data_IF_319034909509
#
_entry.id   IF_319034909509
#
_cell.length_a   1.000
_cell.length_b   1.000
_cell.length_c   1.000
_cell.angle_alpha   90.00
_cell.angle_beta   90.00
_cell.angle_gamma   90.00
#
_symmetry.space_group_name_H-M   'P 1'
#
loop_
_entity.id
_entity.type
_entity.pdbx_description
1 polymer ?
#
# COMPACT_ATOMS: atom_id res chain seq x y z
N UNK A 1 -9.82 -13.15 -0.81
CA UNK A 1 -10.48 -12.55 -2.01
C UNK A 1 -9.63 -13.55 -3.39
N UNK A 2 -8.67 -13.37 -3.29
CA UNK A 2 -7.84 -14.10 -3.99
C UNK A 2 -8.23 -15.96 -4.83
N UNK A 3 -8.30 -16.62 -3.45
CA UNK A 3 -8.20 -17.92 -2.93
C UNK A 3 -10.19 -18.18 -3.61
N UNK A 4 -11.14 -17.55 -3.51
CA UNK A 4 -12.43 -17.30 -3.91
C UNK A 4 -12.41 -17.06 -5.16
N UNK A 5 -11.81 -16.33 -5.56
CA UNK A 5 -11.81 -16.03 -7.56
C UNK A 5 -10.99 -17.97 -8.25
N UNK A 6 -10.19 -17.96 -7.14
CA UNK A 6 -9.49 -19.41 -7.88
C UNK A 6 -10.59 -20.62 -7.90
N UNK A 7 -10.55 -20.79 -6.38
CA UNK A 7 -11.75 -22.17 -6.12
C UNK A 7 -12.60 -21.95 -5.97
N UNK A 8 -13.63 -21.21 -6.13
CA UNK A 8 -15.06 -20.59 -6.16
C UNK A 8 -15.53 -21.38 -4.79
N UNK A 9 -15.10 -21.20 -3.79
CA UNK A 9 -15.49 -21.66 -2.02
C UNK A 9 -16.15 -20.41 -1.42
N UNK A 10 -17.35 -20.46 -1.01
CA UNK A 10 -18.19 -19.21 -0.77
C UNK A 10 -17.31 -18.90 0.50
N UNK A 11 -16.96 -20.05 1.29
CA UNK A 11 -16.19 -19.47 2.73
C UNK A 11 -15.21 -18.44 2.98
N UNK A 12 -14.44 -18.85 1.29
CA UNK A 12 -13.77 -17.83 0.97
C UNK A 12 -13.90 -16.10 0.85
N UNK A 13 -15.42 -15.91 0.01
CA UNK A 13 -15.45 -14.88 0.46
C UNK A 13 -16.22 -14.19 1.18
N UNK A 14 -16.80 -14.94 2.01
CA UNK A 14 -17.44 -14.90 3.25
C UNK A 14 -16.59 -14.35 4.43
N UNK A 15 -15.12 -15.05 4.48
CA UNK A 15 -13.80 -14.06 4.84
C UNK A 15 -13.54 -13.25 4.54
N UNK A 16 -13.48 -12.59 3.48
CA UNK A 16 -12.70 -11.88 2.61
C UNK A 16 -13.68 -10.50 2.97
N UNK A 17 -15.04 -10.98 2.55
CA UNK A 17 -15.90 -9.47 2.87
C UNK A 17 -15.75 -8.80 4.52
N UNK A 18 -15.82 -9.72 4.96
CA UNK A 18 -16.26 -9.45 6.77
C UNK A 18 -14.85 -9.16 6.86
N UNK A 19 -12.96 -8.96 6.04
CA UNK A 19 -12.54 -8.34 6.54
C UNK A 19 -12.06 -6.89 5.62
N UNK A 20 -12.90 -7.23 4.58
CA UNK A 20 -13.25 -5.85 3.46
C UNK A 20 -14.34 -4.71 4.45
N UNK A 21 -14.98 -5.23 4.81
CA UNK A 21 -16.06 -4.61 6.03
C UNK A 21 -15.36 -3.73 6.90
N UNK A 22 -14.96 -4.77 7.74
CA UNK A 22 -14.09 -4.40 9.14
C UNK A 22 -12.60 -3.20 8.56
N UNK A 23 -12.24 -3.56 7.69
CA UNK A 23 -11.02 -2.69 7.54
C UNK A 23 -11.40 -1.64 6.63
N UNK A 24 -12.34 -1.12 5.80
CA UNK A 24 -13.12 -0.01 5.69
C UNK A 24 -13.47 0.76 7.09
N UNK A 25 -14.56 0.39 7.68
CA UNK A 25 -15.23 0.49 8.79
C UNK A 25 -14.39 1.28 9.67
N UNK A 26 -12.64 0.84 10.49
CA UNK A 26 -12.14 0.66 11.31
C UNK A 26 -10.47 1.24 10.57
N UNK A 27 -10.36 0.56 9.78
CA UNK A 27 -9.18 1.14 9.51
C UNK A 27 -8.73 2.50 8.98
N UNK A 28 -9.79 2.72 7.82
CA UNK A 28 -9.90 4.35 6.92
C UNK A 28 -10.32 5.51 7.76
N UNK A 29 -9.06 6.21 7.58
CA UNK A 29 -8.79 7.92 8.67
C UNK A 29 -9.80 8.51 7.74
N UNK A 30 -10.90 8.90 7.87
CA UNK A 30 -12.04 9.54 7.44
C UNK A 30 -11.69 10.83 7.52
N UNK A 31 -10.87 11.54 8.22
CA UNK A 31 -10.87 12.93 9.05
C UNK A 31 -9.55 13.23 7.78
N UNK A 32 -8.37 12.37 7.59
CA UNK A 32 -7.04 12.67 7.38
C UNK A 32 -7.07 11.75 5.97
N UNK A 33 -7.39 11.22 5.25
CA UNK A 33 -6.90 10.06 4.66
C UNK A 33 -6.32 9.35 4.95
N UNK A 34 -6.02 8.39 4.19
CA UNK A 34 -4.95 6.57 4.53
C UNK A 34 -5.82 6.28 5.44
N UNK A 35 -4.62 5.34 6.13
CA UNK A 35 -5.28 3.97 6.95
C UNK A 35 -4.22 4.41 8.67
N UNK A 36 -4.93 4.46 9.19
CA UNK A 36 -4.17 4.11 10.38
C UNK A 36 -3.60 2.78 10.70
N UNK A 37 -2.13 3.44 11.39
CA UNK A 37 -1.61 1.95 11.05
C UNK A 37 -2.06 0.33 12.47
N UNK A 38 -1.79 1.18 13.74
CA UNK A 38 -2.10 0.24 14.09
C UNK A 38 -3.72 0.45 15.27
N UNK A 39 -4.75 -0.69 15.27
CA UNK A 39 -5.75 -0.45 16.60
C UNK A 39 -6.01 -1.42 17.66
N UNK A 40 -6.40 -1.00 18.70
CA UNK A 40 -6.45 -2.20 20.05
C UNK A 40 -7.67 -3.18 19.81
N UNK A 41 -7.74 -3.92 20.58
CA UNK A 41 -8.63 -5.05 20.01
C UNK A 41 -10.50 -5.01 19.93
N UNK A 42 -10.79 -3.41 20.67
CA UNK A 42 -11.82 -2.85 20.55
C UNK A 42 -12.34 -1.88 19.32
N UNK A 43 -11.14 -1.66 18.72
CA UNK A 43 -11.10 -0.84 16.91
C UNK A 43 -10.69 0.53 17.52
N UNK A 44 -10.37 0.78 18.58
CA UNK A 44 -9.76 2.60 18.68
C UNK A 44 -8.52 2.51 18.51
N UNK A 45 -7.91 3.77 18.08
CA UNK A 45 -6.65 3.84 17.50
C UNK A 45 -5.68 3.79 18.17
N UNK A 46 -4.70 3.18 18.24
CA UNK A 46 -3.63 2.85 18.59
C UNK A 46 -2.19 3.86 18.09
N UNK A 47 -2.25 3.82 17.13
CA UNK A 47 -1.10 4.65 16.32
C UNK A 47 -1.51 4.85 15.19
N UNK A 48 -2.06 6.42 14.98
CA UNK A 48 -2.27 6.93 13.46
C UNK A 48 -1.45 6.96 12.30
N UNK A 49 -0.26 7.11 12.65
CA UNK A 49 0.81 7.19 11.42
C UNK A 49 0.49 6.38 9.85
N UNK A 50 1.07 7.15 8.94
CA UNK A 50 0.63 6.41 7.58
C UNK A 50 1.76 5.85 7.41
N UNK A 51 2.56 4.93 8.01
CA UNK A 51 3.36 4.19 6.76
C UNK A 51 2.53 3.44 5.17
N UNK A 52 3.21 3.87 4.68
CA UNK A 52 3.18 3.70 3.42
C UNK A 52 3.51 2.27 2.95
N UNK A 53 3.89 1.82 3.07
CA UNK A 53 3.92 -0.12 3.28
C UNK A 53 2.22 -0.35 3.52
N UNK A 54 1.91 0.24 4.81
CA UNK A 54 0.78 -0.59 4.74
C UNK A 54 -0.96 0.03 3.93
N UNK A 55 -0.36 1.27 3.56
CA UNK A 55 -1.16 2.01 2.47
C UNK A 55 -1.71 1.08 1.15
N UNK A 56 -0.15 0.54 1.16
CA UNK A 56 0.03 -0.18 -0.45
C UNK A 56 -0.76 -1.54 -0.02
N UNK A 57 -0.56 -2.47 1.15
CA UNK A 57 -1.27 -3.43 1.48
C UNK A 57 -2.75 -3.57 1.23
N UNK A 58 -3.26 -2.16 1.56
CA UNK A 58 -4.79 -1.74 1.48
C UNK A 58 -5.42 -1.78 0.45
N UNK A 59 -4.36 -1.19 -0.61
CA UNK A 59 -5.08 -1.00 -2.03
C UNK A 59 -4.79 -2.39 -2.61
N UNK A 60 -3.66 -2.92 -2.30
CA UNK A 60 -3.67 -5.05 -3.03
C UNK A 60 -4.93 -5.12 -2.39
N UNK A 61 -5.18 -5.43 -1.38
CA UNK A 61 -6.12 -6.47 -0.55
C UNK A 61 -8.17 -5.63 -1.21
N UNK A 62 -8.25 -4.34 -1.51
CA UNK A 62 -9.57 -3.74 -1.53
C UNK A 62 -9.62 -3.79 -3.27
N UNK A 63 -8.46 -3.96 -4.24
CA UNK A 63 -8.30 -3.70 -5.69
C UNK A 63 -8.22 -5.41 -5.89
N UNK A 64 -8.19 -6.48 -5.04
CA UNK A 64 -8.21 -7.97 -5.40
C UNK A 64 -9.29 -8.00 -4.87
N UNK A 65 -10.19 -7.68 -4.00
CA UNK A 65 -11.75 -7.93 -3.35
C UNK A 65 -12.53 -7.32 -4.73
N UNK A 66 -12.10 -6.50 -4.89
CA UNK A 66 -12.67 -5.47 -6.24
C UNK A 66 -12.97 -6.93 -7.12
N UNK A 67 -11.65 -6.90 -7.99
CA UNK A 67 -11.46 -8.25 -8.71
C UNK A 67 -12.45 -9.06 -8.82
N UNK A 68 -12.29 -9.65 -7.84
CA UNK A 68 -12.94 -10.96 -7.31
C UNK A 68 -14.57 -11.01 -7.30
N UNK A 69 -15.05 -9.73 -7.02
CA UNK A 69 -16.66 -9.57 -6.43
C UNK A 69 -17.26 -8.46 -7.43
N UNK A 70 -16.64 -7.69 -8.08
CA UNK A 70 -16.94 -6.60 -9.21
C UNK A 70 -17.31 -5.10 -8.04
N UNK A 71 -17.14 -5.33 -6.88
CA UNK A 71 -17.40 -4.70 -5.94
C UNK A 71 -16.91 -2.90 -5.80
N UNK A 72 -17.95 -2.10 -6.59
CA UNK A 72 -17.51 -0.70 -6.82
C UNK A 72 -16.66 0.24 -5.32
N UNK A 73 -17.43 -0.14 -4.46
CA UNK A 73 -17.11 0.74 -2.87
C UNK A 73 -15.60 0.00 -2.99
N UNK A 74 -15.25 -1.14 -2.78
CA UNK A 74 -13.96 -1.27 -2.42
C UNK A 74 -12.84 -1.13 -3.34
N UNK A 75 -13.05 -0.77 -4.97
CA UNK A 75 -12.17 -0.13 -6.08
C UNK A 75 -12.37 1.44 -5.73
N UNK A 76 -13.61 1.99 -5.41
CA UNK A 76 -13.38 3.36 -4.95
C UNK A 76 -12.44 3.49 -3.87
N UNK A 77 -12.02 3.01 -2.78
CA UNK A 77 -11.02 3.04 -1.41
C UNK A 77 -10.14 3.10 -2.03
N UNK A 78 -9.92 1.65 -2.62
CA UNK A 78 -8.47 1.17 -3.64
C UNK A 78 -7.87 2.63 -4.11
N UNK A 79 -8.93 3.52 -5.01
CA UNK A 79 -8.60 4.83 -5.64
C UNK A 79 -8.04 5.69 -4.97
N UNK A 80 -8.80 5.99 -3.68
CA UNK A 80 -8.44 6.93 -2.95
C UNK A 80 -6.94 6.81 -2.39
N UNK A 81 -7.01 5.76 -1.93
CA UNK A 81 -5.70 5.15 -0.74
C UNK A 81 -4.47 5.54 -2.00
N UNK A 82 -4.47 4.80 -3.72
CA UNK A 82 -3.37 5.23 -4.20
C UNK A 82 -3.25 6.86 -4.36
N UNK A 83 -4.55 7.64 -4.62
CA UNK A 83 -4.41 9.01 -4.79
C UNK A 83 -3.93 9.33 -3.59
N UNK A 84 -3.57 9.10 -2.44
CA UNK A 84 -3.10 9.36 -1.14
C UNK A 84 -1.19 9.23 -1.11
N UNK A 85 -1.69 7.99 -1.31
CA UNK A 85 -0.32 7.78 -1.61
C UNK A 85 0.83 8.74 -2.53
N UNK A 86 0.38 8.88 -3.39
CA UNK A 86 0.68 9.96 -4.56
C UNK A 86 0.89 10.76 -4.05
N UNK A 87 0.04 11.66 -3.58
CA UNK A 87 -0.20 13.05 -3.01
C UNK A 87 1.20 13.01 -1.63
N UNK A 88 1.09 12.28 -1.09
CA UNK A 88 1.86 12.84 0.30
C UNK A 88 2.94 12.01 0.12
N UNK A 89 3.29 10.45 -0.22
CA UNK A 89 4.64 9.72 0.13
C UNK A 89 4.96 9.73 -1.35
N UNK A 90 4.48 10.21 -2.10
CA UNK A 90 5.93 10.35 -3.34
C UNK A 90 6.56 11.69 -3.36
N UNK A 91 7.60 11.52 -3.20
CA UNK A 91 9.00 12.62 -3.16
C UNK A 91 9.26 12.23 -4.84
N UNK A 92 8.75 13.45 -5.63
CA UNK A 92 9.36 13.77 -6.91
C UNK A 92 10.86 14.41 -7.16
N UNK A 93 11.46 15.04 -5.85
CA UNK A 93 13.02 15.14 -5.98
C UNK A 93 13.97 13.85 -6.01
N UNK A 94 13.51 12.93 -5.41
CA UNK A 94 13.86 11.16 -5.63
C UNK A 94 13.52 10.60 -6.32
N UNK A 95 12.48 10.75 -6.79
CA UNK A 95 11.93 9.76 -7.45
C UNK A 95 11.16 8.31 -7.29
N UNK A 96 10.73 8.56 -5.40
CA UNK A 96 10.27 7.51 -4.75
C UNK A 96 9.95 7.69 -4.06
N UNK A 97 8.95 6.64 -2.79
CA UNK A 97 8.29 6.80 -1.59
C UNK A 97 8.63 7.01 -0.61
N UNK A 98 8.34 7.57 0.25
CA UNK A 98 8.81 7.82 1.34
C UNK A 98 8.23 7.40 2.83
N UNK A 99 8.63 6.05 3.59
CA UNK A 99 8.19 5.14 4.30
C UNK A 99 7.27 5.14 5.63
N UNK A 100 6.87 6.67 5.86
CA UNK A 100 5.85 7.14 6.81
C UNK A 100 5.74 8.32 7.44
N UNK A 101 4.58 8.64 7.55
CA UNK A 101 4.69 10.06 8.01
C UNK A 101 3.97 10.08 9.11
N UNK A 102 3.43 11.50 9.42
CA UNK A 102 2.65 11.44 11.23
C UNK A 102 1.15 11.45 10.33
N UNK A 103 0.09 11.33 11.33
CA UNK A 103 -1.40 10.96 10.65
C UNK A 103 -1.62 12.05 9.85
N UNK A 104 -0.88 13.52 9.91
CA UNK A 104 -1.33 14.76 9.56
C UNK A 104 -1.04 14.57 8.11
N UNK A 105 0.54 13.61 7.61
CA UNK A 105 1.18 13.32 6.29
C UNK A 105 2.47 14.85 6.42
N UNK A 106 2.98 14.82 8.01
CA UNK A 106 4.13 15.56 8.30
C UNK A 106 5.18 14.63 8.13
N UNK A 107 6.29 15.06 7.46
CA UNK A 107 7.52 13.82 7.99
C UNK A 107 7.36 13.61 9.47
N UNK A 108 8.28 12.24 9.71
CA UNK A 108 8.13 11.40 11.17
C UNK A 108 9.60 11.30 11.28
N UNK A 109 10.10 11.29 12.60
CA UNK A 109 11.56 10.78 12.57
C UNK A 109 11.97 9.66 12.36
N UNK A 110 11.33 8.66 12.94
CA UNK A 110 10.88 7.30 13.00
C UNK A 110 10.15 6.77 12.32
N UNK A 111 10.64 6.09 11.06
CA UNK A 111 10.37 5.57 10.15
C UNK A 111 9.91 4.23 9.73
N UNK A 112 10.35 3.60 10.76
CA UNK A 112 10.84 2.06 10.65
C UNK A 112 9.25 1.09 11.27
N UNK A 113 9.21 0.35 10.46
CA UNK A 113 7.71 -0.43 10.61
C UNK A 113 8.03 -1.05 11.75
N UNK A 114 9.37 -1.67 12.57
CA UNK A 114 9.94 -2.31 13.61
C UNK A 114 11.33 -1.81 14.78
N UNK A 115 11.44 -1.73 15.83
CA UNK A 115 12.31 -1.44 16.54
C UNK A 115 13.48 -2.38 15.39
N UNK A 116 13.38 -3.49 15.16
CA UNK A 116 14.12 -3.91 14.20
C UNK A 116 15.09 -3.69 12.94
N UNK A 117 14.21 -2.83 12.83
CA UNK A 117 14.57 -1.95 11.54
C UNK A 117 15.48 -1.12 11.43
N UNK A 118 16.38 -0.43 10.65
CA UNK A 118 17.34 0.15 10.13
C UNK A 118 16.06 1.28 9.96
N UNK A 119 16.56 2.33 10.49
CA UNK A 119 15.44 4.47 9.57
C UNK A 119 16.24 4.72 8.49
N UNK A 120 15.71 4.30 7.56
CA UNK A 120 15.99 4.39 6.39
C UNK A 120 14.56 5.09 5.98
N UNK A 121 14.49 6.17 5.26
CA UNK A 121 13.32 7.31 4.42
C UNK A 121 12.96 6.51 3.20
N UNK A 122 13.64 5.68 2.41
CA UNK A 122 13.25 4.83 1.38
C UNK A 122 13.82 3.56 1.21
N UNK A 123 12.94 2.49 1.13
CA UNK A 123 13.27 1.19 1.49
C UNK A 123 13.02 0.26 0.22
N UNK A 124 13.99 -0.17 -0.16
CA UNK A 124 13.77 -1.77 -1.25
C UNK A 124 11.61 -2.67 -1.01
N UNK A 125 11.89 -2.55 0.57
CA UNK A 125 10.45 -3.30 1.29
C UNK A 125 9.74 -2.84 0.68
N UNK A 126 9.48 -1.06 0.93
CA UNK A 126 8.33 -0.24 0.93
C UNK A 126 7.82 -0.37 -0.76
N UNK A 127 8.91 -0.12 -0.86
CA UNK A 127 9.24 -0.06 -3.08
C UNK A 127 7.95 -1.22 -3.82
N UNK A 128 8.67 -2.18 -2.98
CA UNK A 128 8.24 -3.21 -3.51
C UNK A 128 6.50 -3.87 -3.40
N UNK A 129 6.30 -3.23 -2.22
CA UNK A 129 4.92 -3.41 -1.35
C UNK A 129 4.02 -2.48 -1.86
N UNK A 130 4.50 -0.97 -2.73
CA UNK A 130 3.55 -0.40 -3.75
C UNK A 130 3.71 -0.92 -5.32
N UNK A 131 5.12 -1.35 -5.68
CA UNK A 131 4.43 -1.83 -6.69
C UNK A 131 3.72 -3.04 -7.02
N UNK A 132 3.64 -4.33 -6.02
CA UNK A 132 2.70 -5.06 -6.15
C UNK A 132 1.26 -4.64 -6.25
N UNK A 133 0.75 -3.38 -5.15
CA UNK A 133 -0.26 -3.14 -4.80
C UNK A 133 -0.93 -2.77 -6.51
N UNK A 134 -0.06 -1.77 -6.75
CA UNK A 134 -0.08 -0.74 -7.99
C UNK A 134 -0.57 -1.42 -9.54
N UNK A 135 0.07 -2.59 -9.44
CA UNK A 135 -0.26 -3.82 -10.49
C UNK A 135 -1.30 -4.38 -10.36
N UNK A 136 -1.83 -5.02 -9.66
CA UNK A 136 -2.82 -5.77 -8.94
C UNK A 136 -4.07 -4.22 -9.24
N UNK A 137 -4.15 -3.47 -9.13
CA UNK A 137 -5.00 -2.08 -9.11
C UNK A 137 -5.24 -1.90 -10.47
N UNK A 138 -3.98 -1.61 -11.27
CA UNK A 138 -4.07 -1.52 -12.34
C UNK A 138 -4.55 -2.67 -13.55
N UNK A 139 -5.08 -3.85 -13.20
CA UNK A 139 -5.99 -5.00 -13.25
C UNK A 139 -7.38 -4.75 -13.34
N UNK A 140 -7.62 -4.01 -13.09
CA UNK A 140 -8.89 -3.63 -12.57
C UNK A 140 -9.20 -1.87 -12.84
N UNK A 141 -8.59 -1.01 -12.79
CA UNK A 141 -8.37 0.42 -13.65
C UNK A 141 -7.05 0.65 -14.16
N UNK A 142 -7.40 1.30 -14.93
CA UNK A 142 -6.62 1.13 -16.03
C UNK A 142 -6.32 2.58 -16.56
N UNK A 143 -5.30 3.40 -16.24
CA UNK A 143 -4.94 4.97 -16.01
C UNK A 143 -3.77 4.99 -16.41
N UNK A 144 -3.50 6.00 -17.82
CA UNK A 144 -1.91 6.13 -18.35
C UNK A 144 -0.88 6.47 -16.61
N UNK A 145 -1.54 7.47 -15.82
CA UNK A 145 -1.38 7.75 -14.67
C UNK A 145 -0.22 6.75 -14.04
N UNK A 146 -1.47 5.51 -13.41
CA UNK A 146 -1.21 4.23 -12.35
C UNK A 146 0.43 3.46 -13.55
N UNK A 147 0.03 3.69 -14.71
CA UNK A 147 0.96 2.75 -15.99
C UNK A 147 2.38 3.43 -15.73
N UNK A 148 2.62 4.42 -15.23
CA UNK A 148 3.48 5.48 -15.50
C UNK A 148 4.85 5.41 -14.12
N UNK A 149 3.65 4.96 -12.85
CA UNK A 149 3.90 4.62 -11.64
C UNK A 149 4.36 3.63 -11.73
N UNK A 150 3.59 2.37 -12.07
CA UNK A 150 4.54 0.91 -12.00
C UNK A 150 5.66 1.24 -13.02
N UNK A 151 5.81 1.83 -14.10
CA UNK A 151 6.80 2.25 -14.76
C UNK A 151 8.01 2.34 -14.04
N UNK A 152 8.06 3.55 -13.67
CA UNK A 152 8.77 4.36 -12.57
C UNK A 152 9.29 3.41 -11.47
N UNK A 153 8.24 2.95 -11.00
CA UNK A 153 8.72 2.00 -9.86
C UNK A 153 9.77 0.90 -10.08
N UNK A 154 9.42 0.11 -11.77
CA UNK A 154 9.83 -1.03 -11.94
C UNK A 154 11.56 -0.69 -12.43
N UNK A 155 12.13 0.81 -13.09
CA UNK A 155 12.98 1.65 -13.20
C UNK A 155 14.05 1.43 -11.65
N UNK A 156 13.09 2.00 -10.51
CA UNK A 156 13.90 2.54 -9.75
C UNK A 156 14.50 0.71 -9.08
N UNK A 157 13.72 -0.01 -9.21
CA UNK A 157 14.28 -1.24 -9.03
C UNK A 157 15.53 -1.76 -9.87
N UNK A 158 15.80 -1.56 -11.12
CA UNK A 158 16.58 -1.89 -12.19
C UNK A 158 18.04 -1.07 -11.84
N UNK A 159 17.85 0.23 -11.44
CA UNK A 159 18.49 1.66 -11.88
C UNK A 159 19.12 2.04 -10.47
N UNK A 160 18.41 1.59 -9.50
CA UNK A 160 18.80 2.09 -7.69
C UNK A 160 18.96 0.86 -6.77
N UNK A 161 18.26 -0.24 -7.26
CA UNK A 161 18.07 -1.37 -6.14
C UNK A 161 18.93 -2.53 -6.10
N UNK A 162 18.94 -2.57 -7.84
CA UNK A 162 19.49 -4.09 -7.95
C UNK A 162 21.00 -3.30 -8.18
N UNK A 163 22.19 -3.86 -7.76
CA UNK A 163 23.48 -4.38 -7.43
C UNK A 163 23.55 -5.13 -9.02
N UNK A 164 24.41 -4.78 -9.92
CA UNK A 164 24.80 -5.29 -11.30
C UNK A 164 25.75 -5.60 -11.00
N UNK A 165 26.64 -6.19 -10.03
CA UNK A 165 27.41 -6.85 -9.88
C UNK A 165 27.51 -8.26 -9.39
N UNK A 166 26.65 -8.33 -8.09
CA UNK A 166 26.05 -9.66 -7.58
C UNK A 166 24.60 -9.75 -7.70
N UNK A 167 23.93 -8.78 -8.53
CA UNK A 167 22.57 -9.39 -8.89
C UNK A 167 22.00 -9.78 -7.39
N UNK A 168 22.27 -8.76 -6.36
CA UNK A 168 20.98 -9.07 -5.49
C UNK A 168 20.53 -7.19 -5.38
N UNK A 169 19.44 -7.28 -4.47
CA UNK A 169 18.85 -5.96 -4.12
C UNK A 169 19.19 -5.48 -3.21
N UNK A 170 20.00 -4.20 -3.02
CA UNK A 170 20.09 -3.34 -1.85
C UNK A 170 18.22 -2.82 -1.05
N UNK A 171 18.86 -2.82 0.36
CA UNK A 171 17.97 -2.80 0.99
C UNK A 171 17.50 -1.01 1.44
N UNK A 172 18.33 -0.28 0.38
CA UNK A 172 18.03 1.42 0.55
C UNK A 172 18.48 2.17 -0.57
N UNK A 173 18.11 3.16 -0.86
CA UNK A 173 18.44 3.81 -1.77
C UNK A 173 18.36 5.52 -1.76
#
# INVERSE_FOLDING_TARGET
AAAYRVLHRPEYLEAATRARDYFIDRFIDAEQGGIFWSLDAQGHVLDGRKQTYAIGFAVYGLSEYARATGDSKALDYAKKLYGDIERHAFDSRHDGYVEALTRNWQPIADMRLSDKDENGSRTMNTHLHILEPYTNLYRVWRTPQLAERIANLIDIFLTRLLNPETGHLDLFF
#
